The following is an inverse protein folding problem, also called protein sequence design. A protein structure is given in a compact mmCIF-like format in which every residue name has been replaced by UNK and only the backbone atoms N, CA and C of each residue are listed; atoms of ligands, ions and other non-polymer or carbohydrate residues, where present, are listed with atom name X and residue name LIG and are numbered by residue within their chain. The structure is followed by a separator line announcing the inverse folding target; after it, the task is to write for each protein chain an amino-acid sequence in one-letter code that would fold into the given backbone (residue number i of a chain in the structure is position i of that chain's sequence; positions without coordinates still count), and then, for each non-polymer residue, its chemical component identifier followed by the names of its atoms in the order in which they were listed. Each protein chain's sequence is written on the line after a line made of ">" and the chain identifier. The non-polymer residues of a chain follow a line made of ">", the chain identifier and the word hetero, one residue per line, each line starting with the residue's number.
data_IF_550736140830
#
_entry.id   IF_550736140830
#
_cell.length_a   1.000
_cell.length_b   1.000
_cell.length_c   1.000
_cell.angle_alpha   90.00
_cell.angle_beta   90.00
_cell.angle_gamma   90.00
#
_symmetry.space_group_name_H-M   'P 1'
#
loop_
_entity.id
_entity.type
_entity.pdbx_description
1 polymer ?
#
# COMPACT_ATOMS: atom_id res chain seq x y z
N UNK A 1 8.39 0.57 4.33
CA UNK A 1 7.03 0.41 4.38
C UNK A 1 6.39 0.34 5.60
N UNK A 2 6.11 -0.40 6.21
CA UNK A 2 5.53 -0.93 7.53
C UNK A 2 5.92 -0.34 8.60
N UNK A 3 7.38 0.23 8.91
CA UNK A 3 8.24 1.09 10.20
C UNK A 3 8.00 2.54 9.72
N UNK A 4 7.32 2.55 8.60
CA UNK A 4 7.17 4.35 8.01
C UNK A 4 6.48 4.82 8.86
N UNK A 5 5.07 4.18 8.07
CA UNK A 5 3.64 4.21 8.67
C UNK A 5 3.72 4.37 10.24
N UNK A 6 4.23 3.40 10.79
CA UNK A 6 4.53 3.18 12.29
C UNK A 6 4.92 4.54 12.52
N UNK A 7 6.19 5.20 12.03
CA UNK A 7 6.76 6.19 12.78
C UNK A 7 5.91 7.47 12.34
N UNK A 8 5.38 7.58 11.00
CA UNK A 8 4.67 8.91 10.86
C UNK A 8 3.27 8.91 11.57
N UNK A 9 2.48 7.84 12.10
CA UNK A 9 1.71 7.98 12.69
C UNK A 9 1.51 8.31 14.25
N UNK A 10 3.14 7.95 14.53
CA UNK A 10 3.47 8.43 16.25
C UNK A 10 3.73 9.73 16.22
N UNK A 11 3.68 10.33 15.43
CA UNK A 11 4.59 11.51 15.09
C UNK A 11 3.11 12.67 14.70
N UNK A 12 2.19 11.89 14.40
CA UNK A 12 0.51 12.99 14.08
C UNK A 12 -0.16 12.27 15.83
N UNK A 13 0.19 11.03 16.12
CA UNK A 13 -0.72 10.88 17.55
C UNK A 13 -0.30 12.06 18.49
N UNK A 14 1.56 12.54 18.37
CA UNK A 14 2.02 13.43 19.46
C UNK A 14 1.75 14.67 18.86
N UNK A 15 1.38 15.14 18.21
CA UNK A 15 0.91 16.53 17.28
C UNK A 15 -0.37 16.56 18.03
N UNK A 16 -1.46 15.58 18.47
CA UNK A 16 -2.47 15.64 18.57
C UNK A 16 -3.05 16.00 20.42
N UNK A 17 -1.69 16.27 21.28
CA UNK A 17 -1.69 15.85 22.59
C UNK A 17 -2.75 17.04 23.53
N UNK A 18 -3.24 17.90 22.82
CA UNK A 18 -4.93 18.53 23.49
C UNK A 18 -5.97 18.27 23.41
N UNK A 19 -6.39 16.90 22.52
CA UNK A 19 -7.77 16.32 22.22
C UNK A 19 -7.69 14.92 22.27
N UNK A 20 -8.52 14.81 23.74
CA UNK A 20 -8.16 12.74 23.84
C UNK A 20 -8.93 12.24 22.95
N UNK A 21 -10.28 12.85 22.08
CA UNK A 21 -10.90 12.29 21.02
C UNK A 21 -9.88 11.91 19.74
N UNK A 22 -9.40 12.53 19.69
CA UNK A 22 -8.24 13.19 18.15
C UNK A 22 -7.27 11.76 18.41
N UNK A 23 -6.97 11.57 20.06
CA UNK A 23 -5.77 11.06 19.91
C UNK A 23 -6.24 9.45 20.32
N UNK A 24 -7.53 8.94 20.33
CA UNK A 24 -7.93 8.13 20.22
C UNK A 24 -8.41 7.18 19.03
N UNK A 25 -8.80 8.52 18.17
CA UNK A 25 -8.87 7.53 16.76
C UNK A 25 -7.36 7.82 15.75
N UNK A 26 -6.56 8.31 15.96
CA UNK A 26 -4.99 8.53 16.02
C UNK A 26 -3.95 7.00 16.32
N UNK A 27 -4.44 7.03 17.61
CA UNK A 27 -3.56 5.71 18.32
C UNK A 27 -4.31 4.41 17.58
N UNK A 28 -5.88 4.86 17.18
CA UNK A 28 -6.21 3.39 16.54
C UNK A 28 -5.63 3.47 14.98
N UNK A 29 -5.82 3.92 14.19
CA UNK A 29 -4.82 4.39 12.49
C UNK A 29 -3.73 4.07 12.67
N UNK A 30 -2.98 4.06 13.65
CA UNK A 30 -1.85 3.88 14.06
C UNK A 30 -1.85 2.14 14.08
N UNK A 31 -2.38 1.94 15.21
CA UNK A 31 -2.32 0.30 15.50
C UNK A 31 -2.58 -0.55 14.31
N UNK A 32 -3.35 -0.18 13.68
CA UNK A 32 -4.01 -1.09 12.25
C UNK A 32 -3.06 -0.56 11.01
N UNK A 33 -2.45 0.54 11.26
CA UNK A 33 -1.44 0.40 10.40
C UNK A 33 -0.32 0.15 10.20
N UNK A 34 0.09 -0.68 11.97
CA UNK A 34 0.90 -1.60 12.69
C UNK A 34 0.66 -3.06 11.92
N UNK A 35 -0.95 -3.30 12.01
CA UNK A 35 -1.56 -4.77 11.60
C UNK A 35 -1.30 -4.88 10.06
N UNK A 36 -1.61 -3.94 9.45
CA UNK A 36 -1.54 -3.81 7.79
C UNK A 36 0.30 -4.07 7.60
N UNK A 37 0.78 -3.28 7.99
CA UNK A 37 2.45 -3.43 8.18
C UNK A 37 2.93 -4.91 8.37
N UNK A 38 2.50 -5.31 9.17
CA UNK A 38 2.92 -6.55 10.04
C UNK A 38 2.81 -7.83 9.10
N UNK A 39 1.06 -7.63 8.75
CA UNK A 39 0.82 -8.44 7.77
C UNK A 39 1.49 -8.80 5.78
N UNK A 40 1.75 -7.26 5.65
CA UNK A 40 2.66 -7.17 4.27
C UNK A 40 4.16 -7.58 4.21
N UNK A 41 5.01 -7.16 6.24
CA UNK A 41 6.35 -8.39 5.86
C UNK A 41 5.57 -9.85 6.35
N UNK A 42 5.00 -10.28 6.51
CA UNK A 42 4.89 -12.05 6.72
C UNK A 42 4.29 -12.43 5.48
N UNK A 43 4.06 -11.78 4.31
CA UNK A 43 3.99 -11.80 3.03
C UNK A 43 5.12 -11.63 2.44
N UNK A 44 5.84 -10.65 2.44
CA UNK A 44 6.93 -10.52 1.66
C UNK A 44 7.96 -11.77 2.58
N UNK A 45 8.03 -12.05 3.52
CA UNK A 45 8.94 -13.31 4.14
C UNK A 45 8.54 -14.73 3.56
N UNK A 46 7.27 -14.90 3.33
CA UNK A 46 6.73 -15.87 2.66
C UNK A 46 7.10 -16.22 1.07
N UNK A 47 7.09 -15.30 0.67
CA UNK A 47 7.65 -14.80 -0.92
C UNK A 47 9.06 -15.13 -1.16
N UNK A 48 9.87 -14.36 -0.26
CA UNK A 48 11.80 -14.55 -0.32
C UNK A 48 11.66 -16.08 0.15
N UNK A 49 11.09 -16.71 1.18
CA UNK A 49 11.17 -18.14 1.14
C UNK A 49 10.67 -19.37 0.11
N UNK A 50 9.53 -18.83 -1.36
CA UNK A 50 9.20 -19.52 -1.87
C UNK A 50 10.41 -18.96 -2.95
N UNK A 51 10.77 -17.91 -3.38
CA UNK A 51 11.91 -17.66 -4.28
C UNK A 51 13.48 -18.36 -3.89
N UNK A 52 13.32 -18.25 -2.42
CA UNK A 52 14.37 -19.29 -2.44
C UNK A 52 14.81 -20.55 -2.76
N UNK A 53 13.49 -21.09 -3.03
CA UNK A 53 13.16 -22.46 -3.17
C UNK A 53 13.31 -22.84 -4.67
N UNK A 54 13.35 -21.69 -5.46
CA UNK A 54 13.40 -21.82 -6.66
C UNK A 54 15.08 -21.35 -7.20
N UNK A 55 15.74 -21.62 -7.22
CA UNK A 55 17.58 -21.53 -7.97
C UNK A 55 17.79 -21.07 -8.99
N UNK A 56 17.42 -19.54 -9.36
CA UNK A 56 17.42 -19.22 -10.53
C UNK A 56 18.56 -17.81 -10.41
N UNK A 57 19.48 -18.01 -11.07
CA UNK A 57 20.75 -16.85 -11.01
C UNK A 57 20.05 -15.59 -11.03
N UNK A 58 20.25 -14.82 -9.96
CA UNK A 58 20.33 -13.56 -9.68
C UNK A 58 20.77 -12.83 -10.36
N UNK A 59 20.01 -11.64 -11.70
CA UNK A 59 20.76 -10.71 -12.09
C UNK A 59 21.41 -10.28 -11.22
N UNK A 60 22.65 -9.25 -11.69
CA UNK A 60 23.36 -8.20 -10.91
C UNK A 60 22.70 -7.05 -10.80
N UNK A 61 22.25 -6.59 -11.89
CA UNK A 61 20.89 -5.03 -11.29
C UNK A 61 20.30 -5.45 -10.67
N UNK A 62 19.30 -6.54 -10.46
CA UNK A 62 18.33 -6.95 -9.88
C UNK A 62 18.80 -6.80 -8.40
N UNK A 63 19.68 -7.08 -7.69
CA UNK A 63 20.56 -7.00 -6.71
C UNK A 63 20.96 -5.35 -6.11
N UNK A 64 21.55 -4.50 -7.29
CA UNK A 64 21.55 -3.29 -7.46
C UNK A 64 20.49 -2.45 -7.04
N UNK A 65 19.57 -2.84 -7.56
CA UNK A 65 17.93 -2.12 -7.35
C UNK A 65 17.66 -2.20 -5.69
N UNK A 66 17.48 -3.32 -5.84
CA UNK A 66 17.31 -3.93 -3.93
C UNK A 66 17.80 -3.15 -3.23
N UNK A 67 19.29 -3.44 -3.44
CA UNK A 67 20.01 -2.31 -2.30
C UNK A 67 20.02 -0.89 -2.16
N UNK A 68 19.28 -0.67 -3.49
CA UNK A 68 18.61 0.85 -3.10
C UNK A 68 17.98 1.26 -2.31
N UNK A 69 16.87 0.19 -2.47
CA UNK A 69 15.62 0.19 -1.56
C UNK A 69 15.74 -0.10 -0.38
N UNK A 70 16.97 -0.81 0.18
CA UNK A 70 16.87 -1.61 1.53
C UNK A 70 17.94 0.03 1.83
N UNK A 71 18.57 0.77 1.24
CA UNK A 71 19.29 2.08 1.17
C UNK A 71 18.21 2.92 2.26
N UNK A 72 17.59 3.45 1.01
CA UNK A 72 16.32 4.24 0.89
C UNK A 72 15.51 3.98 2.44
N UNK A 73 15.33 2.78 2.86
CA UNK A 73 14.56 2.27 3.84
C UNK A 73 14.91 2.65 5.27
N UNK A 74 16.51 2.29 5.02
CA UNK A 74 17.28 2.16 6.53
C UNK A 74 17.78 3.91 6.83
N UNK A 75 17.90 4.74 5.96
CA UNK A 75 18.40 6.14 6.11
C UNK A 75 16.82 6.85 5.76
N UNK A 76 15.94 6.38 5.82
CA UNK A 76 14.71 7.14 5.38
C UNK A 76 15.07 8.53 4.84
N UNK A 77 15.87 8.66 4.47
CA UNK A 77 15.94 10.28 3.26
C UNK A 77 15.97 10.51 2.25
N UNK A 78 15.13 11.60 1.63
CA UNK A 78 14.88 12.03 0.79
C UNK A 78 16.05 11.51 -0.76
N UNK A 79 17.08 12.05 -0.61
CA UNK A 79 18.54 11.56 -1.09
C UNK A 79 18.77 9.68 -1.58
N UNK A 80 18.17 9.09 -0.64
CA UNK A 80 18.10 7.57 -1.27
C UNK A 80 17.11 6.83 -1.70
N UNK A 81 15.79 7.92 -1.17
CA UNK A 81 14.57 7.29 -1.99
C UNK A 81 14.65 8.15 -3.72
N UNK A 82 15.13 9.00 -3.72
CA UNK A 82 15.52 9.25 -5.17
C UNK A 82 16.52 8.49 -5.74
N UNK A 83 17.59 8.25 -5.50
CA UNK A 83 18.80 7.02 -5.84
C UNK A 83 17.58 5.81 -6.41
N UNK A 84 16.77 5.45 -5.41
CA UNK A 84 16.46 4.00 -5.18
C UNK A 84 15.15 4.33 -6.62
N UNK A 85 14.47 5.38 -6.73
CA UNK A 85 13.71 5.92 -7.77
C UNK A 85 14.68 5.42 -9.52
N UNK A 86 15.47 6.53 -9.23
CA UNK A 86 16.40 5.93 -10.65
C UNK A 86 17.07 4.65 -11.07
N UNK A 87 17.31 4.32 -9.88
CA UNK A 87 17.44 2.57 -10.14
C UNK A 87 16.34 1.37 -10.47
N UNK A 88 15.47 2.26 -10.42
CA UNK A 88 14.21 1.22 -10.67
C UNK A 88 13.56 1.61 -11.62
N UNK A 89 13.73 3.15 -12.44
CA UNK A 89 13.22 3.69 -14.12
C UNK A 89 14.62 2.57 -14.47
N UNK A 90 15.87 2.52 -14.29
CA UNK A 90 17.07 1.88 -14.78
C UNK A 90 16.35 0.38 -15.49
N UNK A 91 15.96 -0.35 -14.62
CA UNK A 91 15.13 -1.43 -14.20
C UNK A 91 13.99 -1.68 -15.62
N UNK A 92 13.47 -1.00 -15.26
CA UNK A 92 12.34 -1.03 -16.54
C UNK A 92 12.89 -1.16 -17.58
N UNK A 93 13.95 0.01 -18.09
CA UNK A 93 14.52 0.05 -19.30
C UNK A 93 15.39 -1.48 -19.94
N UNK A 94 16.17 -1.97 -18.74
CA UNK A 94 16.46 -3.44 -18.99
C UNK A 94 15.54 -4.13 -18.95
N UNK A 95 14.36 -4.44 -18.35
CA UNK A 95 13.30 -5.51 -18.71
C UNK A 95 12.66 -5.00 -20.00
N UNK A 96 12.55 -3.97 -20.58
CA UNK A 96 12.20 -3.58 -21.67
C UNK A 96 13.27 -4.19 -23.10
N UNK A 97 14.65 -4.48 -23.01
CA UNK A 97 15.43 -4.74 -23.56
C UNK A 97 16.02 -6.36 -23.61
N UNK A 98 15.48 -6.78 -22.56
CA UNK A 98 15.85 -8.54 -22.04
C UNK A 98 15.17 -9.35 -23.15
N UNK A 99 16.23 -9.88 -23.82
CA UNK A 99 15.65 -10.87 -25.62
C UNK A 99 15.41 -12.43 -24.65
N UNK A 100 16.08 -12.65 -23.52
CA UNK A 100 16.07 -14.11 -22.59
C UNK A 100 14.78 -13.84 -21.76
N UNK A 101 14.12 -12.95 -21.42
CA UNK A 101 13.35 -13.13 -20.45
C UNK A 101 12.17 -13.45 -21.13
N UNK A 102 11.02 -14.17 -21.06
CA UNK A 102 9.80 -14.55 -21.67
C UNK A 102 8.80 -13.72 -21.38
N UNK A 103 7.98 -13.36 -22.32
CA UNK A 103 7.04 -11.67 -22.32
C UNK A 103 6.52 -11.50 -21.61
N UNK A 104 5.96 -12.54 -20.74
CA UNK A 104 4.62 -12.19 -19.69
C UNK A 104 5.72 -12.44 -18.22
N UNK A 105 6.86 -12.57 -18.30
CA UNK A 105 7.73 -12.16 -17.12
C UNK A 105 8.48 -11.20 -16.60
N UNK A 106 8.83 -10.91 -18.14
CA UNK A 106 9.55 -9.20 -18.62
C UNK A 106 8.30 -7.98 -18.32
N UNK A 107 7.36 -8.61 -18.63
CA UNK A 107 6.02 -7.48 -18.66
C UNK A 107 5.80 -7.69 -16.87
N UNK A 108 5.79 -8.74 -16.29
CA UNK A 108 5.32 -8.73 -14.46
C UNK A 108 6.65 -8.07 -13.87
N UNK A 109 7.75 -8.40 -14.40
CA UNK A 109 9.01 -7.55 -13.71
C UNK A 109 8.89 -5.85 -13.96
N UNK A 110 8.69 -5.47 -15.37
CA UNK A 110 8.28 -4.14 -16.26
C UNK A 110 7.58 -3.30 -14.69
N UNK A 111 6.21 -4.19 -14.81
CA UNK A 111 4.87 -3.46 -14.04
C UNK A 111 5.10 -3.31 -12.76
N UNK A 112 6.34 -4.35 -11.60
CA UNK A 112 6.79 -4.19 -10.56
C UNK A 112 7.44 -3.04 -10.55
N UNK A 113 8.87 -2.86 -11.30
CA UNK A 113 9.57 -1.52 -11.45
C UNK A 113 8.90 -0.58 -11.52
N UNK A 114 7.84 -0.16 -12.03
CA UNK A 114 6.66 0.74 -12.19
C UNK A 114 6.60 1.33 -10.71
N UNK A 115 5.66 0.20 -10.59
CA UNK A 115 5.38 0.57 -9.03
C UNK A 115 6.29 1.17 -8.00
N UNK A 116 7.39 0.19 -8.29
CA UNK A 116 8.77 0.84 -7.39
C UNK A 116 9.25 1.83 -7.14
N UNK A 117 9.37 2.61 -8.92
CA UNK A 117 9.46 3.92 -9.19
C UNK A 117 8.50 4.47 -8.59
N UNK A 118 7.05 4.44 -8.72
CA UNK A 118 6.61 5.14 -8.19
C UNK A 118 6.45 5.29 -6.64
N UNK A 119 6.44 4.15 -6.00
CA UNK A 119 6.85 4.08 -4.49
C UNK A 119 8.15 5.38 -4.13
N UNK A 120 9.57 4.94 -4.84
CA UNK A 120 10.27 6.17 -4.48
C UNK A 120 10.17 7.61 -4.67
N UNK A 121 9.54 7.37 -5.19
CA UNK A 121 9.14 9.18 -6.01
C UNK A 121 8.01 9.32 -4.81
N UNK A 122 7.04 9.13 -4.71
CA UNK A 122 6.37 9.46 -3.22
C UNK A 122 6.74 9.50 -2.23
N UNK A 123 7.88 8.54 -1.73
CA UNK A 123 8.81 8.39 -0.59
C UNK A 123 9.26 9.82 -0.14
N UNK A 124 10.25 9.86 -1.41
CA UNK A 124 11.29 11.46 -1.81
C UNK A 124 10.15 12.44 -1.50
N UNK A 125 9.25 12.27 -2.22
CA UNK A 125 8.12 13.76 -1.89
C UNK A 125 7.89 13.75 -0.48
N UNK A 126 7.32 12.94 0.16
CA UNK A 126 7.00 12.68 2.05
C UNK A 126 8.21 13.41 2.97
N UNK A 127 9.19 13.21 2.29
CA UNK A 127 10.43 13.37 3.15
C UNK A 127 11.20 14.55 2.52
N UNK A 128 10.97 14.97 1.71
CA UNK A 128 11.43 16.78 1.44
C UNK A 128 11.44 17.58 2.73
N UNK A 129 12.43 18.49 2.80
CA UNK A 129 11.97 19.06 3.57
C UNK A 129 10.85 20.23 3.87
N UNK A 130 10.02 20.64 4.94
CA UNK A 130 8.96 21.52 4.93
C UNK A 130 9.13 21.93 6.14
N UNK A 131 9.18 23.65 6.14
CA UNK A 131 9.10 23.74 7.52
C UNK A 131 8.25 23.73 8.18
N UNK A 132 8.75 23.22 9.23
CA UNK A 132 8.19 22.23 10.49
C UNK A 132 6.77 23.43 11.06
N UNK A 133 7.11 24.65 11.01
CA UNK A 133 5.86 26.12 11.84
C UNK A 133 5.40 26.31 10.56
N UNK A 134 5.67 26.14 8.95
CA UNK A 134 4.46 26.15 8.18
C UNK A 134 3.35 24.89 8.24
N UNK A 135 1.68 25.35 8.60
CA UNK A 135 0.59 24.26 8.21
C UNK A 135 0.53 23.89 7.09
N UNK A 136 0.66 25.15 6.09
CA UNK A 136 -0.42 24.97 4.87
C UNK A 136 0.85 24.54 3.87
N UNK A 137 2.06 24.66 4.12
CA UNK A 137 3.06 23.62 3.24
C UNK A 137 3.01 22.33 3.14
N UNK A 138 2.86 21.84 4.62
CA UNK A 138 2.57 20.40 5.04
C UNK A 138 1.05 19.98 4.47
N UNK A 139 0.17 20.69 4.57
CA UNK A 139 -1.27 20.33 4.14
C UNK A 139 -0.91 20.33 2.48
N UNK A 140 -0.37 21.13 2.22
CA UNK A 140 -0.32 21.14 0.45
C UNK A 140 0.78 19.73 -0.03
N UNK A 141 2.05 19.54 0.47
CA UNK A 141 2.77 18.61 0.51
C UNK A 141 1.73 17.39 0.71
N UNK A 142 1.25 17.38 1.91
CA UNK A 142 0.37 16.11 1.68
C UNK A 142 -0.64 15.77 1.12
N UNK A 143 -1.23 16.74 0.44
CA UNK A 143 -2.16 16.82 -0.61
C UNK A 143 -1.93 16.29 -1.91
N UNK A 144 -0.32 16.98 -2.08
CA UNK A 144 0.06 16.45 -3.52
C UNK A 144 0.63 14.68 -3.61
N UNK A 145 1.22 14.66 -2.43
CA UNK A 145 1.23 12.90 -2.00
C UNK A 145 -0.20 12.15 -2.40
N UNK A 146 -0.73 12.03 -1.67
CA UNK A 146 -2.59 12.02 -1.83
C UNK A 146 -2.86 11.90 -3.34
N UNK A 147 -3.14 13.25 -4.11
CA UNK A 147 -3.16 13.09 -5.36
C UNK A 147 -1.90 12.04 -6.07
N UNK A 148 -0.84 12.32 -6.22
CA UNK A 148 -0.40 11.35 -6.70
C UNK A 148 0.16 9.55 -6.65
N UNK A 149 -0.82 9.55 -5.30
CA UNK A 149 -0.87 8.08 -5.32
C UNK A 149 -1.75 7.83 -5.87
N UNK A 150 -2.88 8.77 -6.00
CA UNK A 150 -4.28 8.08 -6.75
C UNK A 150 -3.90 8.23 -8.15
N UNK A 151 -3.24 9.08 -8.97
CA UNK A 151 -2.55 9.29 -10.02
C UNK A 151 -2.11 7.87 -10.65
N UNK A 152 -0.87 7.38 -9.77
CA UNK A 152 0.16 6.32 -9.99
C UNK A 152 -0.29 5.11 -9.18
N UNK A 153 -1.28 4.65 -9.05
CA UNK A 153 -1.42 3.44 -8.36
C UNK A 153 -2.92 2.97 -8.45
N UNK A 154 -3.76 3.88 -9.07
CA UNK A 154 -5.31 4.00 -9.28
C UNK A 154 -6.18 3.36 -8.18
N UNK A 155 -7.28 2.20 -8.02
CA UNK A 155 -7.89 1.49 -7.34
C UNK A 155 -6.90 0.81 -7.06
N UNK A 156 -6.72 0.79 -5.36
CA UNK A 156 -5.97 -0.57 -5.15
C UNK A 156 -6.53 -1.62 -5.00
N UNK A 157 -8.10 -2.00 -5.69
CA UNK A 157 -8.73 -3.01 -6.49
C UNK A 157 -7.95 -3.46 -7.79
N UNK A 158 -6.94 -4.82 -7.78
CA UNK A 158 -6.80 -4.51 -9.04
C UNK A 158 -7.75 -5.20 -9.78
N UNK A 159 -7.37 -5.86 -10.90
CA UNK A 159 -8.82 -6.30 -12.40
C UNK A 159 -8.86 -7.60 -11.87
N UNK A 160 -7.81 -8.07 -11.53
CA UNK A 160 -8.04 -9.38 -10.61
C UNK A 160 -8.98 -9.76 -9.35
N UNK A 161 -8.81 -8.65 -8.27
CA UNK A 161 -9.77 -8.60 -7.53
C UNK A 161 -10.87 -8.31 -7.73
N UNK A 162 -11.38 -7.19 -9.01
CA UNK A 162 -12.59 -7.56 -9.41
C UNK A 162 -13.43 -8.67 -9.76
N UNK A 163 -12.31 -8.93 -10.92
CA UNK A 163 -12.69 -10.67 -11.30
C UNK A 163 -13.13 -11.32 -10.39
N UNK A 164 -12.44 -11.82 -8.95
CA UNK A 164 -12.87 -12.71 -8.09
C UNK A 164 -14.02 -11.87 -7.52
N UNK A 165 -14.20 -10.91 -7.25
CA UNK A 165 -15.79 -9.88 -6.46
C UNK A 165 -16.90 -10.92 -7.34
N UNK A 166 -16.41 -10.08 -8.85
CA UNK A 166 -17.75 -10.97 -9.97
C UNK A 166 -17.81 -12.52 -9.76
N UNK A 167 -16.66 -13.59 -9.94
CA UNK A 167 -16.85 -14.38 -10.27
C UNK A 167 -15.64 -15.36 -8.30
N UNK A 168 -16.31 -15.62 -7.73
CA UNK A 168 -15.29 -16.16 -6.95
C UNK A 168 -15.14 -17.29 -6.71
N UNK A 169 -13.56 -18.18 -7.41
CA UNK A 169 -13.53 -19.12 -7.99
C UNK A 169 -12.09 -19.58 -7.05
N UNK A 170 -11.69 -20.21 -7.27
CA UNK A 170 -10.05 -20.85 -6.43
C UNK A 170 -9.16 -19.97 -7.68
N UNK A 171 -9.76 -20.15 -8.82
CA UNK A 171 -8.45 -19.69 -9.99
C UNK A 171 -8.72 -18.05 -10.09
N UNK A 172 -9.60 -17.70 -10.10
CA UNK A 172 -9.53 -16.15 -9.94
C UNK A 172 -9.27 -15.46 -8.99
N UNK A 173 -9.51 -16.12 -7.63
CA UNK A 173 -8.71 -15.94 -6.24
C UNK A 173 -6.68 -15.85 -6.63
N UNK A 174 -6.25 -16.92 -6.90
CA UNK A 174 -5.21 -17.16 -7.50
C UNK A 174 -4.47 -16.19 -8.29
N UNK A 175 -5.29 -16.03 -9.20
CA UNK A 175 -5.16 -14.61 -10.21
C UNK A 175 -4.93 -13.75 -9.61
N UNK A 176 -5.80 -13.45 -8.31
CA UNK A 176 -5.18 -11.98 -7.41
C UNK A 176 -3.51 -11.81 -7.24
N UNK A 177 -2.96 -12.71 -7.34
CA UNK A 177 -1.89 -13.26 -6.59
C UNK A 177 -0.92 -13.37 -5.59
N UNK A 178 -2.55 -13.21 -4.51
CA UNK A 178 -2.15 -12.69 -3.31
C UNK A 178 -2.20 -14.43 -2.29
N UNK A 179 -1.33 -15.02 -2.20
CA UNK A 179 -0.82 -16.19 -1.73
C UNK A 179 -1.52 -16.35 -0.26
N UNK A 180 -1.01 -15.73 1.10
CA UNK A 180 -1.60 -16.04 2.04
C UNK A 180 -3.01 -15.85 1.71
N UNK A 181 -4.13 -15.25 1.16
CA UNK A 181 -5.60 -15.22 1.16
C UNK A 181 -6.11 -17.06 0.94
N UNK A 182 -4.98 -17.46 0.15
CA UNK A 182 -5.14 -18.74 -0.63
C UNK A 182 -5.63 -19.40 0.41
N UNK A 183 -4.03 -19.81 1.87
CA UNK A 183 -4.15 -20.30 2.97
C UNK A 183 -5.25 -19.84 3.92
N UNK A 184 -5.32 -18.58 3.54
CA UNK A 184 -6.15 -18.10 5.13
C UNK A 184 -7.53 -18.95 5.13
N UNK A 185 -7.78 -19.14 6.05
CA UNK A 185 -8.69 -20.17 7.00
C UNK A 185 -10.31 -18.92 6.76
N UNK A 186 -11.64 -19.89 7.12
CA UNK A 186 -12.36 -18.37 6.76
C UNK A 186 -12.84 -17.83 8.30
N UNK A 187 -12.26 -18.11 9.70
CA UNK A 187 -12.62 -17.32 10.46
C UNK A 187 -11.42 -16.52 10.55
N UNK A 188 -10.36 -16.49 9.99
CA UNK A 188 -9.10 -15.59 9.57
C UNK A 188 -9.75 -14.06 8.30
N UNK A 189 -10.48 -14.85 7.52
CA UNK A 189 -11.10 -14.03 6.55
C UNK A 189 -11.77 -13.29 6.80
N UNK A 190 -13.21 -13.70 8.28
CA UNK A 190 -14.00 -13.06 8.89
C UNK A 190 -12.90 -11.88 9.81
N UNK A 191 -12.28 -12.39 10.50
CA UNK A 191 -11.88 -11.25 11.35
C UNK A 191 -10.96 -10.04 10.66
N UNK A 192 -10.46 -10.65 9.59
CA UNK A 192 -9.74 -9.33 8.45
C UNK A 192 -10.97 -8.70 7.53
N UNK A 193 -11.94 -9.37 7.59
CA UNK A 193 -13.19 -8.49 6.98
C UNK A 193 -13.70 -7.37 8.21
N UNK A 194 -13.58 -7.93 9.55
CA UNK A 194 -14.49 -6.83 10.36
C UNK A 194 -12.99 -5.81 10.27
N UNK A 195 -12.30 -6.34 10.71
CA UNK A 195 -10.74 -5.12 10.99
C UNK A 195 -11.17 -4.20 9.42
N UNK A 196 -11.26 -4.79 8.68
CA UNK A 196 -11.28 -3.34 7.10
C UNK A 196 -12.87 -2.64 7.15
N UNK A 197 -13.96 -3.71 7.48
CA UNK A 197 -15.12 -2.75 8.10
C UNK A 197 -15.19 -1.73 9.20
N UNK A 198 -13.85 -1.70 9.88
CA UNK A 198 -14.23 -0.82 10.84
C UNK A 198 -12.89 0.53 9.64
N UNK A 199 -12.01 -0.15 9.38
CA UNK A 199 -11.55 1.25 8.01
C UNK A 199 -12.61 1.60 7.54
N UNK A 200 -13.34 1.44 6.70
CA UNK A 200 -14.27 1.98 6.04
C UNK A 200 -15.17 2.64 6.49
N UNK A 201 -15.78 2.30 7.86
CA UNK A 201 -16.59 2.95 8.51
C UNK A 201 -15.92 4.36 9.03
N UNK A 202 -14.86 4.27 9.40
CA UNK A 202 -13.59 5.91 9.92
C UNK A 202 -13.39 6.52 8.85
N UNK A 203 -13.25 5.65 7.66
CA UNK A 203 -13.20 6.38 6.47
C UNK A 203 -14.16 7.47 5.68
N UNK A 204 -15.50 6.70 6.32
CA UNK A 204 -16.98 7.50 5.77
C UNK A 204 -17.20 8.48 6.77
N UNK A 205 -17.49 8.27 7.89
CA UNK A 205 -17.78 9.39 9.09
C UNK A 205 -16.51 10.79 8.60
N UNK A 206 -15.27 10.45 8.46
CA UNK A 206 -13.76 11.33 8.14
C UNK A 206 -14.55 11.89 7.01
N UNK A 207 -15.26 11.69 5.62
CA UNK A 207 -15.27 12.15 4.82
C UNK A 207 -16.78 12.80 5.01
N UNK A 208 -17.52 12.62 5.68
CA UNK A 208 -18.70 13.24 5.98
C UNK A 208 -18.59 14.46 6.68
N UNK A 209 -17.68 13.91 8.21
CA UNK A 209 -17.42 15.43 8.59
C UNK A 209 -16.36 16.32 7.85
N UNK A 210 -15.91 16.04 6.93
CA UNK A 210 -15.26 17.04 5.92
C UNK A 210 -16.46 18.01 5.59
N UNK A 211 -17.37 17.04 4.67
CA UNK A 211 -18.50 17.87 3.76
C UNK A 211 -19.44 18.31 5.10
N UNK A 212 -20.03 17.88 6.29
CA UNK A 212 -20.33 19.17 7.22
C UNK A 212 -19.89 19.98 7.54
N UNK A 213 -18.64 20.47 7.59
CA UNK A 213 -17.57 21.31 8.18
C UNK A 213 -16.88 22.71 7.02
N UNK A 214 -17.50 22.10 5.37
CA UNK A 214 -16.91 22.64 4.35
C UNK A 214 -15.58 22.52 4.50
N UNK A 215 -14.84 21.90 4.57
CA UNK A 215 -13.37 21.82 4.52
C UNK A 215 -12.94 22.27 3.10
N UNK A 216 -11.25 22.70 3.42
CA UNK A 216 -11.20 22.85 1.52
C UNK A 216 -11.13 21.99 0.56
N UNK A 217 -11.85 22.13 -0.55
CA UNK A 217 -11.90 21.55 -1.44
C UNK A 217 -10.72 20.14 -1.32
N UNK A 218 -9.84 20.68 -1.60
CA UNK A 218 -8.54 19.56 -2.35
C UNK A 218 -8.31 18.46 -0.57
N UNK A 219 -8.70 18.90 0.70
CA UNK A 219 -8.97 17.94 1.51
C UNK A 219 -9.96 17.42 1.61
N UNK A 220 -11.34 17.61 1.14
CA UNK A 220 -12.40 17.08 1.01
C UNK A 220 -12.34 15.66 -0.16
N UNK A 221 -11.67 16.34 -0.67
CA UNK A 221 -11.26 15.07 -2.34
C UNK A 221 -10.68 14.03 -1.38
N UNK A 222 -9.60 14.48 -0.86
CA UNK A 222 -8.55 13.23 0.09
C UNK A 222 -9.34 12.71 0.64
N UNK A 223 -10.23 13.00 1.52
CA UNK A 223 -11.23 12.14 1.90
C UNK A 223 -12.58 11.44 1.74
N UNK A 224 -13.16 11.37 0.38
CA UNK A 224 -13.94 10.97 -0.12
C UNK A 224 -13.02 9.98 -0.90
N UNK A 225 -12.12 10.37 -1.49
CA UNK A 225 -11.00 8.96 -1.94
C UNK A 225 -10.98 8.29 -1.05
N UNK A 226 -10.14 8.25 0.27
CA UNK A 226 -10.03 7.52 0.91
C UNK A 226 -11.64 6.75 1.44
N UNK A 227 -12.35 6.92 1.55
CA UNK A 227 -13.82 6.60 1.64
C UNK A 227 -13.92 5.71 0.56
N UNK A 228 -13.78 6.17 -0.92
CA UNK A 228 -14.08 5.28 -1.90
C UNK A 228 -13.02 4.09 -1.96
N UNK A 229 -11.43 3.92 -1.78
CA UNK A 229 -10.88 3.01 -1.57
C UNK A 229 -10.89 2.13 -0.83
N UNK A 230 -11.39 2.29 0.55
CA UNK A 230 -11.78 1.99 1.58
C UNK A 230 -13.04 0.59 1.74
N UNK A 231 -13.79 1.06 0.45
CA UNK A 231 -15.34 0.79 0.23
C UNK A 231 -14.99 -0.76 -0.60
N UNK A 232 -14.27 -0.04 -1.74
CA UNK A 232 -13.54 -1.38 -2.66
C UNK A 232 -13.11 -2.46 -1.77
N UNK A 233 -12.00 -2.16 -1.04
CA UNK A 233 -11.21 -2.75 0.19
C UNK A 233 -12.32 -3.76 0.75
N UNK A 234 -13.41 -3.24 1.05
CA UNK A 234 -13.94 -4.42 1.92
C UNK A 234 -15.34 -4.89 0.99
N UNK A 235 -15.11 -4.74 -0.61
CA UNK A 235 -16.20 -5.56 -1.20
C UNK A 235 -14.92 -6.55 -1.57
N UNK A 236 -13.93 -6.32 -2.42
CA UNK A 236 -13.12 -7.47 -2.20
C UNK A 236 -12.76 -8.76 -0.86
N UNK A 237 -12.43 -7.95 0.68
CA UNK A 237 -12.90 -8.68 1.86
C UNK A 237 -14.08 -9.60 2.19
N UNK A 238 -14.84 -8.81 1.77
CA UNK A 238 -16.33 -9.61 1.46
C UNK A 238 -16.26 -10.77 1.08
N UNK A 239 -16.27 -10.70 -0.25
CA UNK A 239 -16.41 -11.78 -1.30
C UNK A 239 -14.51 -13.00 -0.73
N UNK A 240 -14.14 -12.50 -0.15
CA UNK A 240 -12.76 -13.48 0.39
C UNK A 240 -13.65 -14.50 1.83
N UNK A 241 -14.11 -13.06 2.18
CA UNK A 241 -14.77 -14.21 3.99
C UNK A 241 -15.42 -15.32 3.07
N UNK A 242 -16.87 -14.63 2.04
CA UNK A 242 -17.96 -15.72 1.90
C UNK A 242 -17.11 -16.61 1.13
N UNK A 243 -16.10 -16.79 0.24
CA UNK A 243 -15.58 -17.62 -0.92
C UNK A 243 -14.65 -18.92 0.41
N UNK A 244 -14.06 -18.41 1.37
CA UNK A 244 -13.46 -18.85 2.56
C UNK A 244 -14.81 -20.37 3.76
N UNK A 245 -15.83 -19.07 3.87
CA UNK A 245 -16.91 -19.89 4.23
C UNK A 245 -17.67 -21.43 3.45
N UNK A 246 -17.57 -21.25 2.33
CA UNK A 246 -18.57 -22.21 1.48
C UNK A 246 -17.52 -23.14 1.10
N UNK A 247 -15.98 -23.51 1.26
CA UNK A 247 -14.76 -24.07 0.70
C UNK A 247 -14.52 -24.86 2.01
N UNK A 248 -14.89 -24.56 3.66
CA UNK A 248 -14.90 -25.34 4.55
C UNK A 248 -15.87 -26.44 5.15
N UNK A 249 -15.60 -27.55 4.81
CA UNK A 249 -15.96 -28.69 4.94
C UNK A 249 -16.66 -28.70 6.35
#
# INVERSE_FOLDING_TARGET
>A
MADDVIHDTRVVANLSSGNTRAKYYLSWSVNTAREIADFARAVVRYRAEQEAAAARPVLEWKTRVERGFILAKRDRSQKFWRKAEVEAREAITICQNVEEMNCEEATAQKDFWIEMAHIAELKALAMSSCDRKSRSLRTERMNTVMKMTREKFESPVSQAMKEFIAHPNEATLRATGKSFIMTMTASEAEESLEAVEVFAKVSTDAAEFGRRRSMHAATQENLDWCEAVTRDIVEFARAVAAFKTIKQP
#
